data_IF_918626816613
#
_entry.id   IF_918626816613
#
_cell.length_a   1.000
_cell.length_b   1.000
_cell.length_c   1.000
_cell.angle_alpha   90.00
_cell.angle_beta   90.00
_cell.angle_gamma   90.00
#
_symmetry.space_group_name_H-M   'P 1'
#
loop_
_entity.id
_entity.type
_entity.pdbx_description
1 polymer ?
#
# COMPACT_ATOMS: atom_id res chain seq x y z
N UNK A 1 19.10 10.68 15.75
CA UNK A 1 17.88 11.10 16.14
C UNK A 1 16.60 10.96 15.58
N UNK A 2 16.35 11.46 14.29
CA UNK A 2 14.97 11.35 13.56
C UNK A 2 15.17 10.47 12.41
N UNK A 3 16.71 10.34 11.72
CA UNK A 3 17.09 9.27 11.24
C UNK A 3 16.95 7.92 11.63
N UNK A 4 17.44 7.47 12.64
CA UNK A 4 16.66 6.55 13.30
C UNK A 4 15.35 5.77 13.29
N UNK A 5 14.97 6.71 13.88
CA UNK A 5 13.14 6.47 14.39
C UNK A 5 12.44 6.27 12.76
N UNK A 6 13.22 7.06 11.60
CA UNK A 6 12.72 6.64 10.36
C UNK A 6 12.81 5.17 10.24
N UNK A 7 14.16 4.67 10.07
CA UNK A 7 14.66 3.18 9.56
C UNK A 7 13.97 2.19 10.72
N UNK A 8 13.57 2.93 11.66
CA UNK A 8 12.97 1.86 12.63
C UNK A 8 11.74 1.60 12.25
N UNK A 9 10.89 2.85 11.74
CA UNK A 9 9.44 2.45 11.58
C UNK A 9 9.39 1.79 9.88
N UNK A 10 10.99 2.03 9.01
CA UNK A 10 10.69 1.64 7.91
C UNK A 10 11.33 0.05 8.44
N UNK A 11 11.75 -0.27 8.71
CA UNK A 11 12.09 -2.04 9.48
C UNK A 11 10.99 -2.26 9.81
N UNK A 12 9.91 -1.68 10.70
CA UNK A 12 8.99 -2.44 11.30
C UNK A 12 7.51 -2.60 10.56
N UNK A 13 7.25 -1.44 9.24
CA UNK A 13 6.69 -1.40 8.48
C UNK A 13 7.02 -2.73 7.42
N UNK A 14 8.52 -2.56 7.00
CA UNK A 14 8.89 -3.34 5.81
C UNK A 14 8.88 -5.28 6.24
N UNK A 15 8.88 -5.44 7.69
CA UNK A 15 8.61 -6.87 8.27
C UNK A 15 7.07 -7.24 8.66
N UNK A 16 6.42 -5.85 9.24
CA UNK A 16 4.79 -6.10 9.20
C UNK A 16 4.12 -6.26 7.66
N UNK A 17 4.58 -5.62 6.68
CA UNK A 17 4.24 -5.42 4.96
C UNK A 17 4.88 -7.58 4.63
N UNK A 18 6.09 -7.33 5.12
CA UNK A 18 6.65 -8.86 4.20
C UNK A 18 5.86 -9.76 4.60
N UNK A 19 5.35 -9.90 5.99
CA UNK A 19 4.93 -10.90 6.63
C UNK A 19 3.49 -11.19 6.35
N UNK A 20 2.66 -9.57 6.22
CA UNK A 20 1.58 -10.00 5.39
C UNK A 20 1.40 -9.64 4.27
N UNK A 21 2.10 -9.34 3.33
CA UNK A 21 2.51 -9.55 1.95
C UNK A 21 2.52 -10.97 1.50
N UNK A 22 3.55 -11.54 2.15
CA UNK A 22 3.58 -13.08 1.77
C UNK A 22 2.07 -13.81 2.19
N UNK A 23 1.85 -13.89 3.00
CA UNK A 23 0.78 -14.14 3.36
C UNK A 23 -0.43 -14.13 2.85
N UNK A 24 -0.58 -12.82 2.31
CA UNK A 24 -1.89 -12.59 1.44
C UNK A 24 -1.59 -13.31 -0.11
N UNK A 25 0.22 -12.87 -0.36
CA UNK A 25 0.01 -13.20 -2.00
C UNK A 25 -0.42 -14.89 -1.95
N UNK A 26 -0.68 -15.67 -0.50
CA UNK A 26 -0.34 -17.20 -0.58
C UNK A 26 -1.94 -16.92 -0.53
N UNK A 27 -2.84 -16.67 0.34
CA UNK A 27 -4.42 -16.49 -0.18
C UNK A 27 -5.21 -15.57 -1.11
N UNK A 28 -4.55 -15.18 -1.75
CA UNK A 28 -4.95 -14.58 -3.03
C UNK A 28 -5.18 -15.53 -4.20
N UNK A 29 -6.32 -16.31 -4.34
CA UNK A 29 -6.43 -16.67 -5.35
C UNK A 29 -7.33 -15.43 -6.33
N UNK A 30 -5.72 -14.30 -7.00
CA UNK A 30 -5.85 -13.46 -7.81
C UNK A 30 -6.46 -13.76 -9.18
N UNK A 31 -8.19 -13.64 -9.28
CA UNK A 31 -8.73 -13.63 -10.17
C UNK A 31 -9.07 -12.17 -10.54
N UNK A 32 -9.64 -11.96 -11.77
CA UNK A 32 -10.04 -10.40 -12.31
C UNK A 32 -10.68 -9.53 -11.34
N UNK A 33 -11.78 -10.59 -10.78
CA UNK A 33 -12.26 -10.36 -9.94
C UNK A 33 -12.63 -9.90 -8.49
N UNK A 34 -11.64 -10.78 -7.87
CA UNK A 34 -11.03 -10.40 -6.73
C UNK A 34 -9.92 -9.96 -6.35
N UNK A 35 -8.92 -9.05 -6.82
CA UNK A 35 -7.82 -8.51 -7.20
C UNK A 35 -8.26 -6.94 -6.24
N UNK A 36 -9.15 -6.03 -7.03
CA UNK A 36 -9.46 -4.79 -6.45
C UNK A 36 -10.42 -5.24 -5.08
N UNK A 37 -11.69 -5.55 -5.26
CA UNK A 37 -11.76 -5.81 -3.71
C UNK A 37 -11.01 -6.46 -2.76
N UNK A 38 -10.02 -6.92 -2.89
CA UNK A 38 -8.53 -7.14 -1.92
C UNK A 38 -8.07 -6.38 -1.68
N UNK A 39 -7.30 -5.40 -2.75
CA UNK A 39 -6.67 -4.77 -2.27
C UNK A 39 -7.01 -2.99 -1.31
N UNK A 40 -8.80 -3.00 -1.67
CA UNK A 40 -8.79 -2.13 -1.67
C UNK A 40 -9.66 -2.31 0.06
N UNK A 41 -9.20 -3.68 0.16
CA UNK A 41 -9.81 -3.57 1.76
C UNK A 41 -8.69 -3.96 3.27
N UNK A 42 -7.55 -4.23 2.14
CA UNK A 42 -6.04 -4.19 2.74
C UNK A 42 -5.47 -2.96 2.71
N UNK A 43 -5.89 -1.27 1.75
CA UNK A 43 -5.51 -0.50 2.30
C UNK A 43 -6.45 0.18 3.24
N UNK A 44 -7.87 -0.34 3.50
CA UNK A 44 -9.06 0.67 4.22
C UNK A 44 -8.01 -0.21 5.51
N UNK A 45 -7.99 -1.02 5.87
CA UNK A 45 -7.23 -1.99 7.51
C UNK A 45 -5.91 -1.12 7.64
N UNK A 46 -5.14 -0.89 6.50
CA UNK A 46 -3.71 0.53 7.01
C UNK A 46 -4.31 1.54 7.53
N UNK A 47 -5.08 2.12 6.77
CA UNK A 47 -5.90 3.57 7.16
C UNK A 47 -6.84 3.51 8.88
N UNK A 48 -7.03 2.48 9.13
CA UNK A 48 -8.51 1.83 10.24
C UNK A 48 -7.94 2.70 10.73
N UNK A 49 -7.43 3.44 11.48
CA UNK A 49 -6.73 4.00 12.90
C UNK A 49 -6.35 4.95 12.49
N UNK A 50 -6.55 6.01 11.54
CA UNK A 50 -6.24 7.47 10.84
C UNK A 50 -4.92 7.34 9.75
N UNK A 51 -4.99 8.21 9.08
CA UNK A 51 -3.97 8.94 8.31
C UNK A 51 -2.80 9.76 8.50
N UNK A 52 -1.39 8.78 8.59
CA UNK A 52 -0.51 9.84 8.40
C UNK A 52 0.55 9.65 7.30
N UNK A 53 1.69 10.32 6.86
CA UNK A 53 2.80 10.21 6.19
C UNK A 53 3.03 8.56 6.20
N UNK A 54 3.82 8.47 7.42
CA UNK A 54 4.20 7.24 7.44
C UNK A 54 3.32 5.96 6.66
N UNK A 55 2.02 6.44 7.03
CA UNK A 55 1.04 5.53 6.14
C UNK A 55 0.71 5.38 4.68
N UNK A 56 1.08 6.62 4.14
CA UNK A 56 0.49 6.89 2.94
C UNK A 56 2.24 6.35 2.29
N UNK A 57 3.05 6.41 2.90
CA UNK A 57 4.42 5.79 2.04
C UNK A 57 4.27 4.35 1.70
N UNK A 58 4.01 3.49 3.25
CA UNK A 58 3.54 2.30 3.32
C UNK A 58 2.38 1.45 2.01
N UNK A 59 1.14 2.71 2.08
CA UNK A 59 0.57 2.23 0.86
C UNK A 59 1.39 2.12 -0.37
N UNK A 60 1.87 3.31 -0.36
CA UNK A 60 2.82 3.53 -1.98
C UNK A 60 3.98 1.87 -2.37
N UNK A 61 4.61 1.97 -0.70
CA UNK A 61 5.52 0.40 -0.93
C UNK A 61 4.76 -0.65 -1.04
N UNK A 62 3.38 -0.96 -0.23
CA UNK A 62 2.95 -2.21 -0.76
C UNK A 62 2.38 -2.29 -1.96
N UNK A 63 1.63 -1.24 -2.77
CA UNK A 63 1.29 -1.36 -4.03
C UNK A 63 2.30 -1.64 -4.97
N UNK A 64 3.39 -1.09 -4.89
CA UNK A 64 4.40 -1.26 -6.00
C UNK A 64 5.34 -3.11 -5.47
N UNK A 65 5.15 -3.24 -4.56
CA UNK A 65 5.16 -5.26 -4.55
C UNK A 65 4.78 -5.67 -4.98
N UNK A 66 2.58 -5.53 -4.77
CA UNK A 66 1.70 -5.92 -5.70
C UNK A 66 2.33 -5.84 -7.58
N UNK A 67 2.62 -4.81 -7.51
CA UNK A 67 2.67 -4.62 -9.15
C UNK A 67 4.36 -6.04 -9.62
N UNK A 68 4.98 -5.94 -8.66
CA UNK A 68 6.15 -6.41 -8.88
C UNK A 68 5.95 -8.34 -8.64
N UNK A 69 4.96 -8.84 -7.69
CA UNK A 69 4.38 -9.94 -7.64
C UNK A 69 3.58 -10.26 -8.91
N UNK A 70 2.74 -9.09 -9.21
CA UNK A 70 2.06 -9.74 -10.49
C UNK A 70 2.86 -10.26 -11.74
N UNK A 71 3.76 -9.22 -11.89
CA UNK A 71 4.96 -9.54 -13.05
C UNK A 71 5.55 -10.52 -12.82
N UNK A 72 5.66 -10.77 -11.91
CA UNK A 72 7.00 -12.31 -11.53
C UNK A 72 5.94 -13.74 -11.58
N UNK A 73 4.69 -13.45 -11.49
CA UNK A 73 3.79 -14.53 -11.81
C UNK A 73 3.05 -14.39 -13.01
N UNK A 74 3.57 -13.90 -14.30
CA UNK A 74 3.08 -13.85 -15.12
C UNK A 74 1.67 -12.86 -16.02
N UNK A 75 1.52 -12.00 -14.83
CA UNK A 75 0.53 -11.27 -14.70
C UNK A 75 0.69 -10.53 -14.97
N UNK A 76 1.40 -9.91 -16.15
CA UNK A 76 1.74 -8.03 -16.05
C UNK A 76 0.92 -7.09 -16.93
N UNK A 77 -0.36 -8.05 -17.45
CA UNK A 77 -1.46 -6.47 -17.40
C UNK A 77 -2.25 -5.83 -15.89
N UNK A 78 -2.22 -6.67 -14.86
CA UNK A 78 -2.66 -6.39 -13.81
C UNK A 78 -1.98 -5.43 -13.08
N UNK A 79 -0.45 -5.14 -13.53
CA UNK A 79 0.28 -3.64 -13.17
C UNK A 79 -0.16 -2.57 -13.60
N UNK A 80 -0.61 -2.16 -14.78
CA UNK A 80 -1.46 -0.77 -15.10
C UNK A 80 -2.71 -0.53 -14.12
N UNK A 81 -3.25 -1.85 -13.92
CA UNK A 81 -4.54 -1.81 -13.04
C UNK A 81 -4.09 -1.83 -11.45
N UNK A 82 -3.33 -2.04 -10.79
CA UNK A 82 -2.61 -1.56 -9.17
C UNK A 82 -2.25 -0.27 -9.21
N UNK A 83 -1.92 0.34 -10.24
CA UNK A 83 -1.26 2.05 -10.56
C UNK A 83 -2.62 2.83 -10.50
N UNK A 84 -3.44 2.10 -11.57
CA UNK A 84 -5.02 2.53 -11.62
C UNK A 84 -5.82 2.75 -10.07
N UNK A 85 -5.66 1.61 -9.16
CA UNK A 85 -6.40 1.63 -7.64
C UNK A 85 -5.43 2.61 -6.90
N UNK A 86 -4.23 2.93 -6.71
CA UNK A 86 -3.29 3.45 -6.41
C UNK A 86 -3.84 4.84 -6.41
N UNK A 87 -4.11 5.57 -7.47
CA UNK A 87 -4.73 7.03 -7.92
C UNK A 87 -5.89 7.25 -7.91
N UNK A 88 -6.88 6.13 -7.91
CA UNK A 88 -8.12 6.13 -6.90
C UNK A 88 -8.35 6.34 -6.28
N UNK A 89 -7.64 5.78 -5.42
CA UNK A 89 -7.33 5.64 -3.15
C UNK A 89 -7.04 7.13 -3.42
N UNK A 90 -6.11 7.35 -3.72
CA UNK A 90 -5.20 8.64 -3.43
C UNK A 90 -6.17 9.68 -3.53
N UNK A 91 -6.55 9.77 -4.97
CA UNK A 91 -7.63 10.83 -4.87
C UNK A 91 -8.86 10.73 -4.25
N UNK A 92 -9.28 9.56 -3.71
CA UNK A 92 -10.71 9.93 -3.41
C UNK A 92 -10.51 9.27 -1.47
N UNK A 93 -9.61 8.96 -1.12
CA UNK A 93 -9.73 8.59 0.07
C UNK A 93 -8.37 9.65 0.78
N UNK A 94 -7.29 9.91 -0.11
CA UNK A 94 -6.20 10.84 0.88
C UNK A 94 -5.93 12.21 0.40
N UNK A 95 -6.48 12.62 -0.48
CA UNK A 95 -6.46 13.65 -1.03
C UNK A 95 -7.14 14.98 0.29
N UNK A 96 -7.62 14.95 0.52
CA UNK A 96 -8.09 15.94 1.42
C UNK A 96 -7.39 15.97 2.71
N UNK A 97 -6.72 14.91 3.39
CA UNK A 97 -5.51 14.64 4.43
C UNK A 97 -4.52 15.53 3.81
N UNK A 98 -4.10 14.97 2.94
CA UNK A 98 -2.30 15.40 1.79
C UNK A 98 -2.70 16.85 1.70
N UNK A 99 -3.78 17.46 1.38
CA UNK A 99 -4.09 18.79 1.10
C UNK A 99 -4.51 19.06 2.62
N UNK A 100 -5.27 19.01 3.31
CA UNK A 100 -4.79 19.91 4.99
C UNK A 100 -3.22 19.69 5.65
N UNK A 101 -2.45 18.57 5.45
CA UNK A 101 -1.39 18.07 6.01
C UNK A 101 -0.01 18.60 5.28
N UNK A 102 0.07 19.43 4.41
CA UNK A 102 0.99 19.95 3.42
C UNK A 102 2.68 20.20 3.95
N UNK A 103 2.77 19.79 5.82
CA UNK A 103 3.97 19.31 6.32
C UNK A 103 3.91 17.90 6.78
N UNK A 104 5.15 17.24 6.15
CA UNK A 104 5.71 15.87 6.05
C UNK A 104 6.08 15.72 7.24
N UNK A 105 6.65 16.65 8.22
CA UNK A 105 7.00 17.10 9.47
C UNK A 105 5.92 17.65 10.30
N UNK A 106 5.34 17.36 10.90
CA UNK A 106 4.78 17.86 12.29
C UNK A 106 4.53 17.13 13.24
#
# INVERSE_FOLDING_TARGET
KVSERLKEVGNELEGKFKDSFSNMCERLTITDTTAYPTFVGVVNELFSTGINWGRIVAFIVFSSRLAIHFKRNGMPEYVKSVYGWVARYMHTKLSTWIEANRSWVS
#
